data_IF_542325719645
#
_entry.id   IF_542325719645
#
_cell.length_a   1.000
_cell.length_b   1.000
_cell.length_c   1.000
_cell.angle_alpha   90.00
_cell.angle_beta   90.00
_cell.angle_gamma   90.00
#
_symmetry.space_group_name_H-M   'P 1'
#
loop_
_entity.id
_entity.type
_entity.pdbx_description
1 polymer ?
#
# COMPACT_ATOMS: atom_id res chain seq x y z
N UNK A 1 17.94 -2.68 -18.05
CA UNK A 1 17.56 -3.78 -17.04
C UNK A 1 17.48 -3.85 -15.54
N UNK A 2 18.66 -3.23 -15.31
CA UNK A 2 18.62 -2.73 -13.75
C UNK A 2 17.80 -1.58 -13.17
N UNK A 3 17.74 -0.95 -13.81
CA UNK A 3 17.05 0.72 -14.20
C UNK A 3 15.43 0.02 -13.96
N UNK A 4 14.99 -0.50 -15.09
CA UNK A 4 13.84 -0.86 -15.61
C UNK A 4 13.16 -1.54 -14.42
N UNK A 5 14.18 -3.00 -13.83
CA UNK A 5 13.25 -3.86 -12.27
C UNK A 5 13.36 -2.79 -11.15
N UNK A 6 14.25 -2.02 -10.90
CA UNK A 6 13.88 -0.88 -9.90
C UNK A 6 12.80 0.16 -10.31
N UNK A 7 12.22 0.46 -11.83
CA UNK A 7 10.98 1.32 -11.95
C UNK A 7 10.05 0.43 -11.63
N UNK A 8 9.89 -0.82 -12.06
CA UNK A 8 9.10 -1.12 -11.63
C UNK A 8 8.61 -2.36 -10.65
N UNK A 9 9.23 -2.28 -9.74
CA UNK A 9 8.94 -2.78 -8.37
C UNK A 9 9.35 -4.29 -8.17
N UNK A 10 10.49 -4.84 -9.17
CA UNK A 10 10.99 -5.87 -9.74
C UNK A 10 10.25 -6.68 -10.43
N UNK A 11 8.98 -6.10 -11.18
CA UNK A 11 8.18 -6.99 -11.87
C UNK A 11 8.41 -6.98 -13.26
N UNK A 12 8.53 -8.13 -13.70
CA UNK A 12 8.84 -8.13 -15.31
C UNK A 12 7.99 -8.09 -16.39
N UNK A 13 6.42 -8.13 -15.75
CA UNK A 13 5.69 -7.64 -16.88
C UNK A 13 5.33 -6.82 -17.66
N UNK A 14 5.73 -5.23 -17.13
CA UNK A 14 5.63 -4.26 -18.02
C UNK A 14 6.92 -4.02 -18.90
N UNK A 15 8.19 -4.60 -18.78
CA UNK A 15 9.47 -4.99 -19.49
C UNK A 15 9.34 -5.78 -20.95
N UNK A 16 8.88 -4.82 -22.22
CA UNK A 16 8.70 -5.59 -23.64
C UNK A 16 9.86 -6.60 -24.00
N UNK A 17 11.23 -6.47 -23.98
CA UNK A 17 12.36 -6.92 -23.82
C UNK A 17 12.39 -8.53 -23.40
N UNK A 18 11.65 -8.06 -22.02
CA UNK A 18 11.27 -9.99 -21.45
C UNK A 18 10.74 -10.65 -22.40
N UNK A 19 11.34 -12.12 -22.68
CA UNK A 19 10.20 -13.02 -23.13
C UNK A 19 8.96 -13.89 -22.38
N UNK A 20 8.07 -13.91 -22.95
CA UNK A 20 7.00 -14.24 -21.78
C UNK A 20 6.99 -15.26 -20.91
N UNK A 21 7.93 -16.30 -21.34
CA UNK A 21 8.33 -17.55 -20.58
C UNK A 21 8.79 -17.52 -19.20
N UNK A 22 9.95 -16.37 -19.66
CA UNK A 22 10.57 -15.33 -18.37
C UNK A 22 9.43 -14.70 -17.22
N UNK A 23 9.03 -13.68 -18.10
CA UNK A 23 7.70 -13.21 -16.95
C UNK A 23 6.71 -14.14 -16.09
N UNK A 24 6.33 -15.38 -17.13
CA UNK A 24 5.16 -15.86 -16.28
C UNK A 24 6.31 -16.85 -14.62
N UNK A 25 7.52 -17.40 -15.16
CA UNK A 25 8.67 -17.74 -14.23
C UNK A 25 8.59 -17.36 -13.14
N UNK A 26 8.91 -15.43 -13.74
CA UNK A 26 9.43 -14.86 -12.18
C UNK A 26 8.22 -13.65 -11.89
N UNK A 27 6.76 -14.17 -12.01
CA UNK A 27 5.56 -13.42 -11.67
C UNK A 27 6.00 -13.44 -9.95
N UNK A 28 5.82 -12.15 -9.60
CA UNK A 28 5.32 -11.56 -8.11
C UNK A 28 4.38 -12.41 -7.38
N UNK A 29 4.45 -12.31 -6.32
CA UNK A 29 3.13 -12.60 -5.56
C UNK A 29 2.00 -12.27 -5.84
N UNK A 30 1.94 -10.64 -5.90
CA UNK A 30 0.69 -10.47 -6.84
C UNK A 30 -0.07 -10.37 -8.06
N UNK A 31 0.89 -11.35 -8.61
CA UNK A 31 1.18 -11.20 -10.09
C UNK A 31 0.47 -12.34 -10.31
N UNK A 32 0.43 -13.49 -9.24
CA UNK A 32 0.25 -15.09 -9.56
C UNK A 32 -1.50 -15.11 -8.77
N UNK A 33 -1.94 -15.38 -9.28
CA UNK A 33 -3.74 -15.87 -8.78
C UNK A 33 -4.06 -16.82 -7.58
N UNK A 34 -4.37 -16.02 -6.94
CA UNK A 34 -4.43 -16.16 -5.48
C UNK A 34 -4.95 -17.86 -5.31
N UNK A 35 -5.78 -18.52 -6.02
CA UNK A 35 -6.60 -20.16 -6.62
C UNK A 35 -5.10 -21.02 -6.59
N UNK A 36 -4.20 -20.60 -7.01
CA UNK A 36 -2.62 -21.14 -7.28
C UNK A 36 -2.27 -21.38 -6.14
N UNK A 37 -2.24 -20.45 -5.33
CA UNK A 37 -1.89 -20.68 -3.75
C UNK A 37 -2.04 -21.25 -2.88
N UNK A 38 -4.21 -21.06 -2.74
CA UNK A 38 -4.59 -22.14 -2.02
C UNK A 38 -4.33 -23.60 -2.14
N UNK A 39 -5.01 -24.00 -4.06
CA UNK A 39 -4.70 -25.54 -4.24
C UNK A 39 -3.41 -26.03 -4.02
N UNK A 40 -2.00 -25.64 -4.29
CA UNK A 40 -0.88 -25.62 -3.81
C UNK A 40 -0.88 -26.12 -2.29
N UNK A 41 -1.16 -25.13 -1.43
CA UNK A 41 -2.00 -25.27 0.15
C UNK A 41 -1.92 -26.05 0.50
N UNK A 42 -3.55 -26.87 -0.14
CA UNK A 42 -4.28 -27.93 -0.09
C UNK A 42 -3.49 -28.85 -0.27
N UNK A 43 -2.65 -29.20 -1.46
CA UNK A 43 -2.20 -30.74 -1.72
C UNK A 43 -0.83 -30.88 -0.77
N UNK A 44 -0.38 -29.53 -0.22
CA UNK A 44 0.73 -30.02 0.96
C UNK A 44 0.37 -30.24 2.16
N UNK A 45 -0.85 -29.39 2.37
CA UNK A 45 -1.91 -29.65 3.95
C UNK A 45 -1.91 -31.22 4.33
N UNK A 46 -1.96 -32.13 3.27
CA UNK A 46 -2.27 -33.56 3.33
C UNK A 46 -0.83 -34.38 4.34
N UNK A 47 0.34 -33.65 4.06
CA UNK A 47 1.37 -33.89 4.95
C UNK A 47 1.96 -32.81 5.74
N UNK A 48 0.77 -32.41 6.50
CA UNK A 48 1.66 -31.22 7.33
C UNK A 48 0.29 -32.13 8.26
N UNK A 49 0.87 -31.81 9.67
CA UNK A 49 0.30 -32.77 10.81
C UNK A 49 -0.22 -31.69 11.70
N UNK A 50 0.18 -30.65 11.55
CA UNK A 50 -0.53 -29.17 12.34
C UNK A 50 -1.18 -28.67 11.37
N UNK A 51 -0.68 -27.25 10.84
CA UNK A 51 -0.93 -26.34 9.95
C UNK A 51 0.01 -25.75 9.41
N UNK A 52 0.14 -24.67 8.48
CA UNK A 52 0.82 -23.73 7.68
C UNK A 52 0.36 -22.44 8.15
N UNK A 53 1.57 -21.45 7.61
CA UNK A 53 1.32 -20.33 7.59
C UNK A 53 0.95 -19.61 5.65
N UNK A 54 -0.27 -18.90 5.89
CA UNK A 54 -0.64 -18.84 4.05
C UNK A 54 -0.69 -17.79 4.50
N UNK A 55 0.09 -16.90 3.84
CA UNK A 55 -0.26 -15.52 3.17
C UNK A 55 -1.08 -15.56 2.44
N UNK A 56 -2.11 -14.76 2.01
CA UNK A 56 -2.78 -14.46 1.13
C UNK A 56 -2.34 -13.10 0.39
N UNK A 57 -2.26 -12.78 -0.65
CA UNK A 57 -1.92 -12.00 -2.02
C UNK A 57 -2.64 -11.34 -2.69
N UNK A 58 -2.97 -10.29 -2.88
CA UNK A 58 -3.91 -9.51 -3.86
C UNK A 58 -4.29 -7.98 -4.24
N UNK A 59 -3.85 -8.32 -5.62
CA UNK A 59 -3.57 -7.13 -6.01
C UNK A 59 -4.96 -5.84 -6.03
N UNK A 60 -6.23 -6.19 -5.95
CA UNK A 60 -7.00 -5.55 -5.75
C UNK A 60 -7.81 -5.93 -4.43
N UNK A 61 -7.98 -5.64 -3.41
CA UNK A 61 -9.57 -5.52 -2.68
C UNK A 61 -10.75 -5.84 -3.35
N UNK A 62 -11.49 -6.68 -2.93
CA UNK A 62 -13.21 -6.87 -3.62
C UNK A 62 -13.56 -7.92 -2.99
N UNK A 63 -14.67 -7.75 -1.88
CA UNK A 63 -15.48 -8.51 -1.05
C UNK A 63 -16.02 -9.82 -1.76
N UNK A 64 -16.26 -9.49 -2.80
CA UNK A 64 -16.31 -10.79 -3.49
C UNK A 64 -15.00 -11.51 -3.71
N UNK A 65 -14.17 -11.01 -3.71
CA UNK A 65 -12.46 -12.05 -4.20
C UNK A 65 -12.22 -12.77 -3.13
N UNK A 66 -12.57 -11.56 -2.11
CA UNK A 66 -12.39 -12.41 -0.72
C UNK A 66 -13.01 -13.48 -0.40
N UNK A 67 -14.40 -13.32 -0.30
CA UNK A 67 -15.56 -14.44 0.16
C UNK A 67 -14.80 -15.72 -1.15
N UNK A 68 -14.79 -15.85 -2.22
CA UNK A 68 -14.51 -16.67 -3.22
C UNK A 68 -12.83 -17.56 -2.75
N UNK A 69 -11.96 -16.81 -2.11
CA UNK A 69 -11.06 -17.13 -2.13
C UNK A 69 -10.95 -18.02 -0.68
N UNK A 70 -11.52 -17.05 0.41
CA UNK A 70 -11.74 -17.77 1.83
C UNK A 70 -12.56 -19.58 1.55
N UNK A 71 -14.14 -19.01 0.32
CA UNK A 71 -14.06 -20.67 1.10
C UNK A 71 -13.77 -21.53 -0.17
N UNK A 72 -12.72 -21.05 -1.11
CA UNK A 72 -11.90 -22.29 -1.85
C UNK A 72 -10.61 -22.48 -0.89
N UNK A 73 -10.99 -21.95 0.53
CA UNK A 73 -9.74 -22.48 1.04
C UNK A 73 -10.29 -23.61 1.99
N UNK A 74 -11.55 -23.04 2.66
CA UNK A 74 -12.17 -23.60 3.37
C UNK A 74 -12.84 -25.40 2.61
N UNK A 75 -13.24 -25.23 1.60
CA UNK A 75 -13.75 -26.40 0.29
C UNK A 75 -12.33 -27.01 0.50
N UNK A 76 -11.29 -26.79 -0.03
CA UNK A 76 -9.94 -27.73 0.24
C UNK A 76 -9.98 -28.20 1.40
N UNK A 77 -9.85 -27.95 2.43
CA UNK A 77 -9.80 -28.23 4.10
C UNK A 77 -8.05 -27.73 4.48
N UNK A 78 -8.09 -26.16 4.07
CA UNK A 78 -7.15 -26.18 4.61
C UNK A 78 -7.41 -25.60 6.00
N UNK A 79 -6.30 -25.72 6.96
CA UNK A 79 -6.40 -25.60 8.39
C UNK A 79 -6.80 -23.98 9.19
N UNK A 80 -5.61 -23.44 8.25
CA UNK A 80 -4.88 -21.98 8.32
C UNK A 80 -4.85 -20.90 7.64
N UNK A 81 -5.39 -19.70 7.09
CA UNK A 81 -4.50 -18.55 6.56
C UNK A 81 -3.82 -17.72 7.33
N UNK A 82 -3.02 -17.03 6.77
CA UNK A 82 -2.69 -16.01 7.63
C UNK A 82 -2.40 -14.70 7.76
N UNK A 83 -2.09 -13.64 6.82
CA UNK A 83 -1.70 -12.45 6.63
C UNK A 83 -3.20 -12.07 5.54
N UNK A 84 -3.77 -11.33 5.14
CA UNK A 84 -3.53 -10.73 3.86
C UNK A 84 -3.02 -9.50 3.45
N UNK A 85 -2.22 -9.47 2.54
CA UNK A 85 -2.01 -8.84 1.75
C UNK A 85 -1.79 -8.21 0.26
N UNK A 86 -2.97 -6.89 0.40
CA UNK A 86 -3.55 -6.26 -0.48
C UNK A 86 -2.46 -4.95 -0.94
N UNK A 87 -2.36 -4.79 -2.48
CA UNK A 87 -1.88 -3.55 -2.86
C UNK A 87 -3.05 -2.80 -3.55
N UNK A 88 -2.90 -1.28 -2.73
CA UNK A 88 -3.25 -0.22 -3.10
C UNK A 88 -3.33 0.16 -4.43
N UNK A 89 -4.66 0.69 -5.05
CA UNK A 89 -4.44 1.46 -6.18
C UNK A 89 -3.35 2.07 -6.68
N UNK A 90 -3.10 3.48 -5.46
CA UNK A 90 -2.33 4.26 -5.26
C UNK A 90 -0.69 3.72 -5.14
N UNK A 91 0.21 4.30 -5.48
CA UNK A 91 1.64 3.92 -4.88
C UNK A 91 1.99 5.24 -4.50
N UNK A 92 2.58 5.44 -3.55
CA UNK A 92 3.56 6.62 -3.03
C UNK A 92 5.03 6.79 -4.51
N UNK A 93 5.37 8.13 -4.61
CA UNK A 93 6.21 8.22 -5.39
C UNK A 93 7.81 7.99 -4.81
N UNK A 94 8.34 7.27 -5.46
CA UNK A 94 10.18 6.80 -4.91
C UNK A 94 10.99 8.17 -4.93
N UNK A 95 11.15 8.31 -3.72
CA UNK A 95 12.36 9.42 -3.83
C UNK A 95 13.71 9.24 -4.73
N UNK A 96 14.19 7.48 -4.50
CA UNK A 96 15.23 7.22 -5.78
C UNK A 96 14.67 7.73 -6.99
N UNK A 97 13.71 7.86 -8.09
CA UNK A 97 13.35 7.73 -9.30
C UNK A 97 13.00 9.32 -9.34
N UNK A 98 13.98 10.06 -10.49
CA UNK A 98 14.21 11.45 -11.23
C UNK A 98 12.55 11.42 -11.85
N UNK A 99 11.85 10.92 -11.56
CA UNK A 99 10.35 11.23 -12.17
C UNK A 99 9.70 11.90 -10.93
N UNK A 100 9.51 13.26 -11.11
CA UNK A 100 8.96 14.25 -9.91
C UNK A 100 7.00 14.58 -10.89
N UNK A 101 6.65 13.32 -10.86
CA UNK A 101 5.48 13.18 -11.45
C UNK A 101 4.01 13.29 -10.66
N UNK A 102 4.28 13.31 -8.76
CA UNK A 102 3.75 14.49 -8.01
C UNK A 102 3.84 15.02 -6.98
N UNK A 103 4.67 15.47 -7.61
CA UNK A 103 5.39 16.77 -6.83
C UNK A 103 4.67 17.92 -7.76
N UNK A 104 3.51 18.58 -7.31
CA UNK A 104 2.99 19.72 -7.56
C UNK A 104 2.99 20.85 -7.39
N UNK A 105 4.51 21.10 -6.75
CA UNK A 105 4.55 22.14 -6.22
C UNK A 105 6.26 22.31 -7.27
N UNK A 106 6.34 23.53 -7.74
CA UNK A 106 7.48 24.04 -8.50
C UNK A 106 8.30 24.38 -8.13
N UNK A 107 9.93 23.53 -7.61
CA UNK A 107 10.79 24.19 -7.67
C UNK A 107 11.62 25.71 -7.96
N UNK A 108 10.97 26.17 -8.16
CA UNK A 108 11.59 27.61 -8.65
C UNK A 108 13.05 27.91 -8.97
N UNK A 109 13.21 27.42 -10.14
CA UNK A 109 14.93 28.43 -10.72
C UNK A 109 14.30 29.29 -11.47
N UNK A 110 14.45 30.48 -10.53
CA UNK A 110 14.10 32.15 -11.17
C UNK A 110 15.69 32.58 -11.06
N UNK A 111 16.39 32.70 -12.17
CA UNK A 111 17.30 33.74 -12.24
C UNK A 111 16.91 35.37 -12.36
N UNK A 112 16.95 35.60 -10.91
CA UNK A 112 16.89 37.47 -10.90
C UNK A 112 16.12 37.56 -9.61
N UNK A 113 17.27 38.42 -8.67
CA UNK A 113 16.55 39.22 -7.57
C UNK A 113 15.86 40.94 -8.22
N UNK A 114 15.04 40.88 -7.03
CA UNK A 114 15.50 41.28 -6.34
C UNK A 114 14.30 41.75 -4.97
N UNK A 115 14.72 41.64 -3.92
CA UNK A 115 14.17 42.01 -2.23
C UNK A 115 12.43 41.48 -2.31
N UNK A 116 12.59 40.95 -2.05
CA UNK A 116 11.24 40.00 -1.12
C UNK A 116 11.63 39.55 0.11
N UNK A 117 10.73 39.34 0.87
CA UNK A 117 11.46 38.36 2.42
C UNK A 117 11.42 36.68 1.73
N UNK A 118 12.90 36.12 2.94
CA UNK A 118 13.25 35.27 2.37
C UNK A 118 12.12 34.22 2.36
N UNK A 119 11.64 33.13 2.02
CA UNK A 119 10.86 31.45 2.21
C UNK A 119 11.06 31.48 3.46
N UNK A 120 11.88 31.48 4.16
CA UNK A 120 12.58 31.25 5.64
C UNK A 120 11.45 32.25 6.60
N UNK A 121 11.91 33.56 6.18
CA UNK A 121 10.82 34.61 6.75
C UNK A 121 9.40 34.86 6.78
N UNK A 122 9.10 34.24 5.47
CA UNK A 122 7.47 34.54 5.21
C UNK A 122 6.54 33.07 5.63
N UNK A 123 7.71 31.88 5.82
CA UNK A 123 7.24 30.79 6.38
C UNK A 123 7.18 30.78 8.60
N UNK A 124 7.95 31.43 8.80
CA UNK A 124 8.00 32.04 9.98
C UNK A 124 7.06 32.79 9.96
N UNK A 125 6.95 33.68 9.47
CA UNK A 125 5.33 34.96 9.85
C UNK A 125 4.42 33.73 9.78
N UNK A 126 3.84 32.75 8.55
CA UNK A 126 2.59 31.86 8.44
C UNK A 126 2.70 31.24 10.14
N UNK A 127 3.90 30.68 10.37
CA UNK A 127 3.89 29.77 11.59
C UNK A 127 3.84 30.89 12.79
N UNK A 128 3.87 31.94 12.78
CA UNK A 128 3.83 32.89 13.71
C UNK A 128 1.95 33.02 14.20
N UNK A 129 1.72 33.10 13.05
CA UNK A 129 -0.15 33.69 12.52
C UNK A 129 -0.97 32.07 13.18
N UNK A 130 -0.49 30.93 12.62
CA UNK A 130 -1.04 29.48 13.04
C UNK A 130 -0.97 29.70 14.31
N UNK A 131 0.47 29.90 15.37
CA UNK A 131 0.20 29.61 16.87
C UNK A 131 -0.61 30.65 17.61
N UNK A 132 -1.21 31.51 16.91
CA UNK A 132 -2.35 32.88 17.36
C UNK A 132 -4.06 32.12 17.24
N UNK A 133 -3.93 31.10 16.55
CA UNK A 133 -5.32 29.95 16.36
C UNK A 133 -5.04 29.12 17.54
N UNK A 134 -5.57 29.67 18.38
CA UNK A 134 -6.29 27.96 19.77
C UNK A 134 -6.48 26.79 19.14
N UNK A 135 -5.40 26.06 19.55
CA UNK A 135 -5.42 24.41 19.25
C UNK A 135 -7.23 24.08 18.84
N UNK A 136 -7.51 23.28 18.25
CA UNK A 136 -8.74 22.91 17.51
C UNK A 136 -9.14 21.84 18.98
N UNK A 137 -9.54 22.38 20.41
CA UNK A 137 -9.83 21.57 21.44
C UNK A 137 -11.54 21.20 20.89
N UNK A 138 -11.75 21.66 19.69
CA UNK A 138 -13.86 21.44 19.35
C UNK A 138 -13.76 20.42 19.48
N UNK A 139 -12.85 19.25 19.28
CA UNK A 139 -13.47 17.49 19.33
C UNK A 139 -14.05 17.15 20.45
N UNK A 140 -15.10 17.26 20.78
CA UNK A 140 -16.09 16.04 22.09
C UNK A 140 -15.81 14.95 21.82
N UNK A 141 -14.57 14.46 22.28
CA UNK A 141 -14.43 13.18 22.63
C UNK A 141 -15.63 12.63 23.81
N UNK A 142 -15.94 11.21 23.75
CA UNK A 142 -16.81 10.60 24.84
C UNK A 142 -15.58 10.70 26.01
N UNK A 143 -16.21 10.45 27.46
CA UNK A 143 -15.48 9.94 28.40
C UNK A 143 -15.92 8.66 28.32
N UNK A 144 -14.52 7.40 29.00
CA UNK A 144 -14.75 5.85 28.88
C UNK A 144 -16.01 5.82 29.60
N UNK A 145 -16.29 6.99 31.03
CA UNK A 145 -17.29 6.34 31.50
C UNK A 145 -18.72 7.28 31.35
N UNK A 146 -18.70 8.00 30.24
CA UNK A 146 -20.26 7.93 29.45
C UNK A 146 -21.24 6.95 29.20
N UNK A 147 -22.18 6.94 29.81
CA UNK A 147 -22.86 5.55 29.47
C UNK A 147 -23.81 6.19 28.32
N UNK A 148 -24.00 6.82 27.65
CA UNK A 148 -24.78 7.71 27.25
C UNK A 148 -24.07 7.24 25.34
N UNK A 149 -23.11 7.15 25.67
CA UNK A 149 -22.03 7.32 24.05
C UNK A 149 -22.45 5.94 23.20
N UNK A 150 -23.07 6.39 22.15
CA UNK A 150 -23.36 4.72 21.42
C UNK A 150 -22.08 4.05 20.93
N UNK A 151 -20.70 4.48 20.77
CA UNK A 151 -19.97 4.65 19.89
C UNK A 151 -19.03 3.15 20.67
N UNK A 152 -19.31 2.52 21.51
CA UNK A 152 -19.21 1.59 22.80
C UNK A 152 -20.10 0.19 22.71
N UNK A 153 -21.14 0.34 21.49
CA UNK A 153 -21.94 -0.78 21.34
C UNK A 153 -21.49 -1.47 20.04
#
# INVERSE_FOLDING_TARGET
MVMDLKHFDGSLRPIDRVPAEIKSLYATAFEVETVWLVEAAARRQKWIDQAQSLNIYMAGASGKKLDDTYKLAWVRGLKTTYYLRTQSATHVEKSTVAAGRLNAVSSGEQSGSPQGMSALEAAAAAARQQMTNLPATDIKFCGVDDPTCESCQ
#
